data_IF_568898622715
#
_entry.id   IF_568898622715
#
_cell.length_a   1.000
_cell.length_b   1.000
_cell.length_c   1.000
_cell.angle_alpha   90.00
_cell.angle_beta   90.00
_cell.angle_gamma   90.00
#
_symmetry.space_group_name_H-M   'P 1'
#
loop_
_entity.id
_entity.type
_entity.pdbx_description
1 polymer ?
#
# COMPACT_ATOMS: atom_id res chain seq x y z
N UNK A 1 -3.77 -9.60 -18.02
CA UNK A 1 -3.42 -10.30 -16.69
C UNK A 1 -2.11 -8.67 -16.44
N UNK A 2 -2.45 -7.93 -15.71
CA UNK A 2 -1.67 -6.88 -15.40
C UNK A 2 -0.42 -7.52 -14.82
N UNK A 3 0.63 -6.85 -14.89
CA UNK A 3 2.14 -7.75 -14.42
C UNK A 3 2.37 -7.13 -13.23
N UNK A 4 2.69 -7.38 -11.76
CA UNK A 4 2.71 -6.95 -10.83
C UNK A 4 3.96 -5.96 -10.61
N UNK A 5 3.84 -5.25 -9.96
CA UNK A 5 4.91 -3.90 -9.71
C UNK A 5 6.41 -4.38 -9.84
N UNK A 6 6.53 -4.98 -8.27
CA UNK A 6 7.61 -5.68 -8.48
C UNK A 6 8.38 -6.49 -9.49
N UNK A 7 7.40 -7.41 -10.10
CA UNK A 7 8.09 -7.86 -11.13
C UNK A 7 8.49 -6.82 -12.30
N UNK A 8 7.70 -5.81 -12.62
CA UNK A 8 7.86 -4.69 -13.37
C UNK A 8 9.30 -3.79 -13.07
N UNK A 9 9.65 -3.82 -11.90
CA UNK A 9 10.94 -2.83 -11.22
C UNK A 9 12.03 -4.24 -11.11
N UNK A 10 11.74 -5.51 -11.39
CA UNK A 10 12.79 -6.18 -11.34
C UNK A 10 14.20 -5.99 -10.16
N UNK A 11 13.46 -5.97 -8.75
CA UNK A 11 14.66 -5.85 -8.03
C UNK A 11 15.72 -7.17 -7.39
N UNK A 12 16.82 -6.75 -7.01
CA UNK A 12 17.77 -8.02 -6.85
C UNK A 12 17.12 -7.99 -5.44
N UNK A 13 17.71 -9.47 -5.55
CA UNK A 13 16.68 -9.89 -3.86
C UNK A 13 17.55 -9.40 -2.55
N UNK A 14 18.75 -8.38 -2.56
CA UNK A 14 19.16 -7.72 -1.74
C UNK A 14 18.38 -6.33 -1.47
N UNK A 15 18.23 -5.82 -2.27
CA UNK A 15 17.46 -4.89 -2.44
C UNK A 15 15.90 -4.85 -1.87
N UNK A 16 14.83 -6.81 -2.29
CA UNK A 16 13.58 -6.60 -2.02
C UNK A 16 13.43 -6.51 -0.22
N UNK A 17 14.83 -7.23 -0.05
CA UNK A 17 14.76 -7.61 1.69
C UNK A 17 14.65 -6.23 2.06
N UNK A 18 15.23 -5.81 2.16
CA UNK A 18 16.10 -4.15 2.65
C UNK A 18 14.38 -3.21 2.44
N UNK A 19 13.90 -3.44 1.57
CA UNK A 19 12.71 -2.61 1.43
C UNK A 19 11.86 -3.11 2.19
N UNK A 20 11.67 -4.08 2.74
CA UNK A 20 10.73 -5.36 3.71
C UNK A 20 11.21 -5.03 5.20
N UNK A 21 12.34 -5.52 5.47
CA UNK A 21 12.67 -5.44 6.51
C UNK A 21 13.00 -3.89 7.88
N UNK A 22 13.90 -2.73 7.16
CA UNK A 22 14.10 -1.48 6.93
C UNK A 22 12.96 -0.48 7.64
N UNK A 23 13.02 0.30 8.41
CA UNK A 23 11.96 0.64 8.95
C UNK A 23 11.61 2.00 8.20
N UNK A 24 10.84 2.05 7.29
CA UNK A 24 10.42 3.28 6.36
C UNK A 24 9.34 4.08 6.82
N UNK A 25 9.66 5.54 7.03
CA UNK A 25 8.31 6.35 6.96
C UNK A 25 7.82 7.08 5.40
N UNK A 26 6.37 7.03 5.35
CA UNK A 26 6.14 7.56 3.91
C UNK A 26 5.47 8.82 4.31
N UNK A 27 5.96 10.15 3.56
CA UNK A 27 4.91 11.43 3.76
C UNK A 27 4.41 11.24 2.06
N UNK A 28 3.53 11.96 1.55
CA UNK A 28 2.71 12.25 0.51
C UNK A 28 3.27 14.24 0.23
N UNK A 29 4.06 14.19 -1.24
CA UNK A 29 5.15 14.90 -1.10
C UNK A 29 4.45 15.71 -2.67
N UNK A 30 3.48 16.64 -3.01
CA UNK A 30 3.14 17.13 -4.26
C UNK A 30 3.11 16.24 -5.49
N UNK A 31 2.09 14.85 -4.88
CA UNK A 31 1.80 14.04 -6.04
C UNK A 31 2.66 13.10 -5.70
N UNK A 32 4.26 12.79 -4.88
CA UNK A 32 4.73 11.89 -5.10
C UNK A 32 5.22 11.86 -3.50
N UNK A 33 6.05 11.10 -3.15
CA UNK A 33 6.03 10.16 -2.38
C UNK A 33 8.00 10.98 -1.15
N UNK A 34 7.80 11.33 -0.13
CA UNK A 34 8.88 11.75 0.50
C UNK A 34 9.23 10.10 1.53
N UNK A 35 10.55 9.68 1.41
CA UNK A 35 10.59 8.21 2.12
C UNK A 35 11.61 8.46 3.38
N UNK A 36 11.56 8.33 4.15
CA UNK A 36 12.46 8.69 5.21
C UNK A 36 12.72 6.96 5.88
N UNK A 37 13.89 6.75 6.02
CA UNK A 37 14.67 5.87 7.02
C UNK A 37 15.16 6.22 7.71
N UNK A 38 13.97 5.39 9.29
CA UNK A 38 14.31 5.37 10.62
C UNK A 38 15.13 4.47 11.35
N UNK A 39 15.71 3.61 10.10
CA UNK A 39 16.75 2.07 10.57
C UNK A 39 18.11 3.27 10.52
N UNK A 40 18.24 4.36 10.32
CA UNK A 40 19.81 4.81 10.79
C UNK A 40 19.47 5.65 11.53
N UNK A 41 20.88 5.95 12.32
CA UNK A 41 20.93 7.13 13.32
C UNK A 41 20.65 8.26 13.17
N UNK A 42 20.38 8.95 12.06
CA UNK A 42 20.24 10.15 11.79
C UNK A 42 19.44 9.94 10.61
N UNK A 43 17.95 9.94 11.00
CA UNK A 43 17.26 9.41 9.76
C UNK A 43 17.01 10.82 9.28
N UNK A 44 16.49 11.67 9.37
CA UNK A 44 16.24 13.28 8.75
C UNK A 44 17.32 13.56 7.51
N UNK A 45 18.65 12.85 7.38
CA UNK A 45 19.35 12.73 6.40
C UNK A 45 19.33 11.96 5.91
N UNK A 46 18.28 10.76 5.60
CA UNK A 46 18.36 9.70 5.28
C UNK A 46 17.04 9.78 4.83
N UNK A 47 16.68 10.80 4.48
CA UNK A 47 14.84 10.99 3.65
C UNK A 47 15.30 11.53 2.01
N UNK A 48 14.53 11.16 1.00
CA UNK A 48 14.44 11.36 0.01
C UNK A 48 13.04 11.54 -0.84
N UNK A 49 12.78 12.36 -2.10
CA UNK A 49 11.53 11.74 -2.77
C UNK A 49 11.98 10.69 -3.95
N UNK A 50 10.70 10.13 -3.62
CA UNK A 50 10.62 9.21 -4.80
C UNK A 50 9.59 9.45 -5.65
N UNK A 51 10.10 9.74 -6.90
CA UNK A 51 9.16 10.19 -8.05
C UNK A 51 7.84 9.18 -8.50
N UNK A 52 6.88 8.97 -8.48
CA UNK A 52 5.77 8.18 -8.71
C UNK A 52 4.75 8.57 -10.31
N UNK A 53 5.31 7.64 -11.20
CA UNK A 53 4.20 7.71 -12.67
C UNK A 53 3.61 7.00 -13.03
N UNK A 54 2.25 6.99 -12.83
CA UNK A 54 1.37 6.34 -13.76
C UNK A 54 0.95 5.03 -13.01
N UNK A 55 1.59 5.14 -11.23
CA UNK A 55 1.04 4.46 -10.23
C UNK A 55 2.86 3.62 -10.05
N UNK A 56 3.75 3.76 -10.79
CA UNK A 56 4.47 3.51 -10.37
C UNK A 56 6.22 4.30 -9.73
N UNK A 57 6.51 3.74 -9.29
CA UNK A 57 8.39 4.82 -8.82
C UNK A 57 8.72 4.69 -9.47
N UNK A 58 9.44 5.66 -9.95
CA UNK A 58 10.20 5.69 -11.36
C UNK A 58 11.51 6.28 -11.13
N UNK A 59 11.30 7.32 -10.35
CA UNK A 59 13.05 7.73 -9.87
C UNK A 59 12.92 7.86 -8.26
N UNK A 60 14.19 8.18 -7.80
CA UNK A 60 14.70 8.51 -6.25
C UNK A 60 15.64 9.29 -6.44
N UNK A 61 15.73 10.16 -5.35
CA UNK A 61 16.93 11.27 -5.13
C UNK A 61 18.12 10.73 -4.60
N UNK A 62 18.29 9.39 -3.94
CA UNK A 62 18.71 8.80 -3.11
C UNK A 62 20.28 8.37 -4.06
N UNK A 63 21.45 8.21 -3.27
CA UNK A 63 22.54 8.07 -3.59
C UNK A 63 22.44 6.51 -4.54
N UNK A 64 21.51 6.18 -4.06
CA UNK A 64 21.81 4.68 -4.87
C UNK A 64 21.27 3.78 -6.22
N UNK A 65 19.86 5.56 -6.26
CA UNK A 65 19.30 5.39 -7.89
C UNK A 65 20.22 6.66 -8.62
N UNK A 66 21.05 6.84 -8.08
CA UNK A 66 22.15 7.49 -8.95
C UNK A 66 23.40 7.00 -9.91
N UNK A 67 23.43 5.56 -8.50
CA UNK A 67 24.95 4.74 -8.75
C UNK A 67 24.28 3.37 -9.60
N UNK A 68 23.41 2.94 -9.28
CA UNK A 68 22.93 1.45 -9.89
C UNK A 68 21.97 1.69 -10.91
N UNK A 69 21.80 0.72 -12.08
CA UNK A 69 20.62 1.10 -12.72
C UNK A 69 19.56 0.04 -12.69
N UNK A 70 19.68 -0.42 -11.11
CA UNK A 70 18.23 -1.33 -10.68
C UNK A 70 17.75 -0.35 -9.33
N UNK A 71 16.23 -0.33 -8.74
CA UNK A 71 15.82 0.26 -8.49
C UNK A 71 16.31 -0.09 -7.18
N UNK A 72 16.27 1.65 -6.23
CA UNK A 72 16.77 1.50 -4.87
C UNK A 72 16.01 0.72 -4.26
N UNK A 73 16.25 0.48 -2.96
CA UNK A 73 15.85 -0.01 -1.70
C UNK A 73 14.32 1.04 -1.53
N UNK A 74 14.10 2.24 -1.82
CA UNK A 74 12.83 3.30 -1.15
C UNK A 74 11.46 2.81 -2.39
N UNK A 75 12.10 2.57 -3.71
CA UNK A 75 11.10 2.62 -5.17
C UNK A 75 10.55 1.32 -4.70
N UNK A 76 11.52 0.34 -3.97
CA UNK A 76 10.58 -0.98 -3.88
C UNK A 76 10.08 -0.65 -2.58
N UNK A 77 10.45 -0.04 -1.80
CA UNK A 77 9.88 0.02 -0.27
C UNK A 77 8.18 0.84 -0.59
N UNK A 78 8.19 1.54 -1.74
CA UNK A 78 6.65 2.23 -1.94
C UNK A 78 5.86 1.15 -2.68
N UNK A 79 6.58 0.45 -3.75
CA UNK A 79 6.07 -0.73 -4.22
C UNK A 79 5.19 -1.99 -3.86
N UNK A 80 5.82 -1.95 -2.77
CA UNK A 80 5.17 -3.43 -1.75
C UNK A 80 4.04 -2.33 -0.93
N UNK A 81 3.82 -1.41 -0.78
CA UNK A 81 3.39 -1.02 -0.07
C UNK A 81 2.08 -0.27 -0.74
N UNK A 82 0.99 -0.88 -1.07
CA UNK A 82 -0.05 -0.30 -2.24
C UNK A 82 -0.83 0.50 -0.95
N UNK A 83 -1.47 0.66 0.12
CA UNK A 83 -1.90 1.93 0.48
C UNK A 83 -1.79 3.53 -0.16
N UNK A 84 0.31 3.38 0.23
CA UNK A 84 0.69 4.41 -0.14
C UNK A 84 0.88 4.72 -1.44
N UNK A 85 0.68 3.64 -2.72
CA UNK A 85 0.45 4.04 -3.73
C UNK A 85 -1.07 4.61 -4.11
N UNK A 86 -2.02 3.96 -3.77
CA UNK A 86 -3.50 4.17 -3.84
C UNK A 86 -3.59 5.86 -3.42
N UNK A 87 -3.13 6.33 -2.07
CA UNK A 87 -3.17 7.40 -1.87
C UNK A 87 -2.03 8.61 -2.43
N UNK A 88 -0.87 8.70 -2.96
CA UNK A 88 -0.41 9.13 -4.35
C UNK A 88 -1.16 9.20 -5.56
N UNK A 89 -1.96 8.25 -5.71
CA UNK A 89 -2.82 8.37 -6.93
C UNK A 89 -4.28 9.05 -6.88
N UNK A 90 -4.91 9.24 -5.90
CA UNK A 90 -5.82 10.21 -5.12
C UNK A 90 -5.34 11.44 -4.93
N UNK A 91 -4.03 11.36 -4.55
CA UNK A 91 -3.51 12.96 -4.67
C UNK A 91 -3.16 13.62 -5.98
N UNK A 92 -2.62 12.86 -6.64
CA UNK A 92 -2.48 12.97 -7.89
C UNK A 92 -3.91 13.66 -8.90
N UNK A 93 -4.76 12.62 -8.75
CA UNK A 93 -6.15 12.99 -9.34
C UNK A 93 -7.09 13.85 -8.95
N UNK A 94 -6.47 14.69 -7.80
CA UNK A 94 -7.10 15.90 -7.24
C UNK A 94 -6.86 17.18 -7.59
N UNK A 95 -5.52 17.17 -7.88
CA UNK A 95 -4.27 18.64 -8.48
C UNK A 95 -4.56 18.22 -9.79
N UNK A 96 -4.91 17.69 -10.60
CA UNK A 96 -5.55 17.53 -12.06
C UNK A 96 -6.68 18.13 -12.11
N UNK A 97 -7.42 18.63 -11.24
CA UNK A 97 -8.67 18.87 -11.24
C UNK A 97 -10.06 17.42 -11.51
N UNK A 98 -9.36 16.44 -11.38
CA UNK A 98 -10.09 15.37 -11.38
C UNK A 98 -11.03 15.52 -9.89
N UNK A 99 -12.45 15.01 -10.18
CA UNK A 99 -12.91 14.74 -8.78
C UNK A 99 -12.61 13.24 -8.05
N UNK A 100 -12.77 13.00 -7.35
CA UNK A 100 -12.58 12.25 -6.45
C UNK A 100 -13.89 11.54 -6.14
N UNK A 101 -14.59 10.98 -7.23
CA UNK A 101 -15.90 10.32 -6.63
C UNK A 101 -15.56 9.42 -5.23
N UNK A 102 -15.96 9.32 -4.26
CA UNK A 102 -15.90 8.56 -3.50
C UNK A 102 -16.59 7.40 -3.47
N UNK A 103 -16.79 6.86 -4.63
CA UNK A 103 -16.68 5.42 -4.39
C UNK A 103 -16.13 4.15 -3.35
N UNK A 104 -16.31 5.01 -2.24
CA UNK A 104 -16.29 3.77 -1.42
C UNK A 104 -17.15 2.30 -2.47
N UNK A 105 -16.58 1.56 -2.08
CA UNK A 105 -18.06 0.59 -2.82
C UNK A 105 -18.98 0.62 -1.87
N UNK A 106 -20.43 1.15 -2.32
CA UNK A 106 -21.20 1.40 -1.22
C UNK A 106 -21.58 -0.14 -1.07
N UNK A 107 -21.02 -0.44 -0.07
CA UNK A 107 -22.32 -1.11 0.77
C UNK A 107 -23.05 -0.18 1.12
N UNK A 108 -24.04 -0.47 0.60
CA UNK A 108 -25.56 0.19 1.40
C UNK A 108 -25.89 -0.61 2.51
N UNK A 109 -24.94 -0.08 3.31
CA UNK A 109 -25.89 0.08 4.73
C UNK A 109 -27.04 0.80 5.02
N UNK A 110 -27.82 0.52 4.38
CA UNK A 110 -29.64 0.69 4.31
C UNK A 110 -29.62 0.34 6.04
N UNK A 111 -30.28 1.22 6.67
CA UNK A 111 -30.58 1.47 7.77
C UNK A 111 -31.31 0.37 8.98
N UNK A 112 -30.01 0.69 10.19
CA UNK A 112 -30.86 -0.51 10.80
C UNK A 112 -31.34 -2.27 10.85
N UNK A 113 -31.08 -2.77 9.68
CA UNK A 113 -31.25 -4.08 9.79
C UNK A 113 -30.16 -5.03 9.41
N UNK A 114 -29.52 -5.54 10.39
CA UNK A 114 -28.71 -6.84 10.66
C UNK A 114 -28.80 -7.87 9.28
N UNK A 115 -28.37 -7.97 8.19
CA UNK A 115 -28.89 -8.84 7.24
C UNK A 115 -28.49 -10.38 7.78
N UNK A 116 -30.12 -10.77 7.66
CA UNK A 116 -30.38 -11.82 8.60
C UNK A 116 -29.34 -13.45 8.02
N UNK A 117 -28.73 -13.43 7.29
CA UNK A 117 -27.97 -14.22 6.70
C UNK A 117 -26.69 -13.60 6.73
N UNK A 118 -25.12 -14.51 7.33
CA UNK A 118 -23.95 -14.19 6.75
C UNK A 118 -23.85 -15.41 6.10
N UNK A 119 -22.66 -14.54 4.41
CA UNK A 119 -22.97 -15.66 3.35
C UNK A 119 -21.16 -16.50 3.34
N UNK A 120 -21.61 -17.28 4.53
CA UNK A 120 -20.47 -18.13 4.73
C UNK A 120 -20.65 -19.92 4.34
N UNK A 121 -21.54 -19.88 2.98
CA UNK A 121 -21.94 -20.97 2.23
C UNK A 121 -20.77 -22.14 1.74
N UNK A 122 -19.60 -20.95 1.47
CA UNK A 122 -18.55 -21.80 0.56
C UNK A 122 -16.94 -21.78 1.77
N UNK A 123 -17.47 -21.21 3.24
CA UNK A 123 -16.62 -21.41 3.84
C UNK A 123 -16.17 -22.77 5.30
N UNK A 124 -15.19 -23.48 5.02
CA UNK A 124 -15.50 -24.52 5.92
C UNK A 124 -15.76 -24.66 7.19
N UNK A 125 -16.78 -25.63 7.98
CA UNK A 125 -16.96 -25.55 9.32
C UNK A 125 -16.33 -25.70 10.77
N UNK A 126 -14.68 -25.77 9.75
CA UNK A 126 -13.72 -25.70 10.77
C UNK A 126 -12.93 -24.25 11.37
N UNK A 127 -13.43 -23.18 10.40
CA UNK A 127 -13.38 -21.85 10.71
C UNK A 127 -14.16 -20.65 10.53
N UNK A 128 -14.28 -20.00 12.33
CA UNK A 128 -15.47 -19.45 12.19
C UNK A 128 -15.42 -18.35 11.30
N UNK A 129 -16.40 -17.90 10.70
CA UNK A 129 -16.66 -17.01 9.54
C UNK A 129 -16.86 -15.67 9.82
N UNK A 130 -15.44 -14.85 10.04
CA UNK A 130 -15.36 -13.54 10.81
C UNK A 130 -16.83 -12.22 10.68
N UNK A 131 -17.36 -12.38 9.64
CA UNK A 131 -18.35 -11.53 9.78
C UNK A 131 -19.10 -12.19 10.23
N UNK A 132 -19.55 -13.07 10.83
CA UNK A 132 -20.99 -13.59 12.13
C UNK A 132 -20.07 -13.43 13.17
N UNK A 133 -18.50 -13.30 13.51
CA UNK A 133 -17.71 -13.60 14.82
C UNK A 133 -17.90 -11.86 15.23
N UNK A 134 -17.36 -10.90 13.66
CA UNK A 134 -17.64 -9.69 14.35
C UNK A 134 -19.01 -8.53 14.50
N UNK A 135 -20.12 -9.59 14.12
CA UNK A 135 -21.26 -8.88 14.40
C UNK A 135 -22.33 -9.90 15.59
N UNK A 136 -21.32 -10.91 16.46
CA UNK A 136 -21.57 -11.39 17.60
C UNK A 136 -22.77 -12.53 17.31
N UNK A 137 -22.84 -12.68 16.39
CA UNK A 137 -23.22 -14.79 15.96
C UNK A 137 -22.75 -15.52 15.74
N UNK A 138 -21.56 -15.40 15.99
CA UNK A 138 -20.57 -16.79 16.59
C UNK A 138 -19.92 -16.64 17.06
N UNK A 139 -19.03 -17.01 18.42
CA UNK A 139 -17.96 -17.21 19.19
C UNK A 139 -16.83 -18.02 18.62
N UNK A 140 -15.50 -17.59 18.48
CA UNK A 140 -14.23 -18.31 18.15
C UNK A 140 -13.80 -19.08 18.88
N UNK A 141 -13.95 -20.57 18.72
CA UNK A 141 -13.35 -21.49 19.44
C UNK A 141 -11.90 -21.02 20.32
N UNK A 142 -12.06 -21.84 21.09
CA UNK A 142 -10.96 -21.56 22.37
C UNK A 142 -9.76 -22.23 21.67
#
# INVERSE_FOLDING_TARGET
MSEPLLARLDPTKRVLKRAQYEAFEFSLFGGDVLVRNASHADPENHEYNVQIVDGLPTSCECPADKKYAGPCKHRVAVAIRRPVLDAVEQMQMVADGGVVTNEQPKTEVEDGSKPQNCDCEMLDDDFPCWACVESGRRELPN
#
